data_IF_826226987400
#
_entry.id   IF_826226987400
#
_cell.length_a   1.000
_cell.length_b   1.000
_cell.length_c   1.000
_cell.angle_alpha   90.00
_cell.angle_beta   90.00
_cell.angle_gamma   90.00
#
_symmetry.space_group_name_H-M   'P 1'
#
loop_
_entity.id
_entity.type
_entity.pdbx_description
1 polymer ?
#
# COMPACT_ATOMS: atom_id res chain seq x y z
N UNK A 1 0.40 -5.44 -10.92
CA UNK A 1 0.10 -5.36 -9.04
C UNK A 1 -1.31 -4.47 -9.03
N UNK A 2 -1.51 -3.70 -9.61
CA UNK A 2 -2.74 -3.01 -9.42
C UNK A 2 -3.79 -3.80 -9.67
N UNK A 3 -4.28 -4.28 -11.11
CA UNK A 3 -4.85 -4.99 -10.95
C UNK A 3 -5.36 -6.29 -10.47
N UNK A 4 -3.94 -6.93 -10.01
CA UNK A 4 -4.52 -8.13 -9.08
C UNK A 4 -5.05 -7.71 -8.12
N UNK A 5 -4.61 -6.66 -7.36
CA UNK A 5 -5.21 -6.10 -5.88
C UNK A 5 -6.51 -6.06 -5.92
N UNK A 6 -6.94 -4.83 -6.88
CA UNK A 6 -8.19 -4.02 -6.99
C UNK A 6 -9.32 -4.55 -8.08
N UNK A 7 -8.79 -5.69 -8.91
CA UNK A 7 -9.33 -5.53 -10.23
C UNK A 7 -9.76 -4.84 -11.03
N UNK A 8 -9.11 -3.80 -11.58
CA UNK A 8 -9.10 -2.49 -11.95
C UNK A 8 -7.76 -2.22 -12.41
N UNK A 9 -8.01 -2.24 -13.48
CA UNK A 9 -7.00 -1.20 -14.44
C UNK A 9 -7.16 0.16 -14.42
N UNK A 10 -6.19 1.34 -13.51
CA UNK A 10 -6.22 2.50 -14.21
C UNK A 10 -5.94 2.97 -15.43
N UNK A 11 -6.74 4.46 -15.98
CA UNK A 11 -5.74 4.84 -17.12
C UNK A 11 -4.76 5.50 -16.62
N UNK A 12 -3.76 5.78 -17.40
CA UNK A 12 -2.33 6.32 -16.96
C UNK A 12 -2.01 7.91 -16.52
N UNK A 13 -3.20 8.41 -16.84
CA UNK A 13 -3.62 9.96 -16.59
C UNK A 13 -4.42 10.35 -15.51
N UNK A 14 -4.80 9.02 -15.09
CA UNK A 14 -5.78 9.04 -13.67
C UNK A 14 -5.22 10.01 -12.76
N UNK A 15 -5.73 10.92 -12.34
CA UNK A 15 -5.46 12.10 -11.55
C UNK A 15 -5.07 11.34 -9.91
N UNK A 16 -6.12 11.09 -9.64
CA UNK A 16 -5.85 10.04 -8.40
C UNK A 16 -4.59 8.78 -8.37
N UNK A 17 -5.12 8.07 -9.36
CA UNK A 17 -3.47 7.10 -9.21
C UNK A 17 -2.36 7.75 -9.84
N UNK A 18 -1.78 8.80 -10.14
CA UNK A 18 -0.63 9.44 -10.37
C UNK A 18 -0.53 10.02 -8.61
N UNK A 19 -1.42 10.73 -7.97
CA UNK A 19 -1.16 11.51 -6.34
C UNK A 19 -0.36 10.17 -6.04
N UNK A 20 -1.05 8.84 -5.88
CA UNK A 20 -0.38 7.98 -5.02
C UNK A 20 0.53 7.44 -5.72
N UNK A 21 1.16 7.11 -6.92
CA UNK A 21 2.33 6.88 -6.92
C UNK A 21 3.65 7.85 -6.72
N UNK A 22 3.24 9.16 -6.57
CA UNK A 22 4.11 10.44 -6.55
C UNK A 22 4.04 10.08 -5.03
N UNK A 23 3.23 10.16 -3.95
CA UNK A 23 3.39 10.23 -2.50
C UNK A 23 3.68 8.82 -2.19
N UNK A 24 4.16 7.43 -3.00
CA UNK A 24 4.80 5.79 -2.82
C UNK A 24 6.21 6.56 -2.99
N UNK A 25 6.34 7.45 -4.18
CA UNK A 25 7.87 7.44 -4.17
C UNK A 25 8.19 8.84 -3.47
N UNK A 26 8.00 9.38 -2.70
CA UNK A 26 7.89 10.61 -1.48
C UNK A 26 8.58 9.68 -0.27
N UNK A 27 7.30 8.84 -0.14
CA UNK A 27 7.72 7.65 1.43
C UNK A 27 8.98 7.30 1.37
N UNK A 28 9.38 6.59 -0.01
CA UNK A 28 10.38 5.47 -0.61
C UNK A 28 12.01 6.60 -0.23
N UNK A 29 11.70 7.91 -0.83
CA UNK A 29 12.86 8.80 -0.46
C UNK A 29 13.40 8.75 0.46
N UNK A 30 11.73 9.13 1.77
CA UNK A 30 12.24 9.79 3.06
C UNK A 30 12.72 8.42 3.75
N UNK A 31 11.95 7.42 3.39
CA UNK A 31 12.85 6.20 4.08
C UNK A 31 14.36 5.95 4.04
N UNK A 32 14.94 6.24 2.29
CA UNK A 32 16.63 6.92 2.46
C UNK A 32 17.04 7.52 2.71
N UNK A 33 16.36 8.64 3.79
CA UNK A 33 16.31 9.60 4.55
C UNK A 33 17.73 9.26 5.75
N UNK A 34 18.46 9.48 5.58
CA UNK A 34 19.84 9.60 7.48
C UNK A 34 18.77 9.79 8.70
N UNK A 35 17.92 10.47 8.68
CA UNK A 35 16.84 11.33 9.26
C UNK A 35 16.05 9.76 10.36
N UNK A 36 15.41 9.11 8.93
CA UNK A 36 14.65 7.57 9.15
C UNK A 36 15.46 7.05 10.22
N UNK A 37 16.68 6.83 9.24
CA UNK A 37 17.54 5.28 9.46
C UNK A 37 18.06 5.85 11.05
N UNK A 38 18.39 6.92 11.27
CA UNK A 38 18.20 7.13 13.07
C UNK A 38 17.21 7.04 13.89
N UNK A 39 15.81 7.69 13.07
CA UNK A 39 14.75 7.32 13.97
C UNK A 39 14.67 5.53 14.44
N UNK A 40 14.88 4.72 13.36
CA UNK A 40 14.45 3.27 13.30
C UNK A 40 15.86 3.01 14.08
N UNK A 41 16.96 2.85 14.63
CA UNK A 41 18.36 2.36 14.96
C UNK A 41 17.97 3.23 16.26
N UNK A 42 17.28 4.37 16.69
CA UNK A 42 17.23 4.83 18.17
C UNK A 42 15.86 5.74 18.28
N UNK A 43 14.75 4.87 18.38
CA UNK A 43 13.28 5.22 18.79
C UNK A 43 13.42 6.05 19.81
N UNK A 44 14.12 6.15 20.52
CA UNK A 44 14.08 7.50 21.73
C UNK A 44 14.19 8.49 21.58
N UNK A 45 15.07 8.95 20.12
CA UNK A 45 15.54 9.95 19.50
C UNK A 45 14.30 10.73 18.89
N UNK A 46 13.43 9.74 18.80
CA UNK A 46 12.16 10.12 17.34
C UNK A 46 11.68 11.45 17.97
N UNK A 47 11.49 11.97 19.23
CA UNK A 47 10.49 13.00 19.48
C UNK A 47 11.81 14.24 18.79
N UNK A 48 12.78 14.46 18.44
CA UNK A 48 13.32 15.25 18.19
C UNK A 48 13.50 15.28 16.61
N UNK A 49 13.44 14.18 16.24
CA UNK A 49 13.53 13.95 14.38
C UNK A 49 12.49 15.06 13.37
N UNK A 50 10.90 15.08 14.14
CA UNK A 50 10.25 15.20 13.56
C UNK A 50 9.44 14.80 12.21
N UNK A 51 10.35 14.07 11.48
CA UNK A 51 10.26 12.95 10.66
C UNK A 51 9.36 12.32 10.27
N UNK A 52 9.05 11.56 11.83
CA UNK A 52 7.86 10.55 12.16
C UNK A 52 6.95 11.46 11.55
N UNK A 53 6.43 12.47 11.44
CA UNK A 53 4.89 12.97 11.01
C UNK A 53 5.04 12.72 9.65
N UNK A 54 5.86 12.80 8.98
CA UNK A 54 5.70 13.05 7.54
C UNK A 54 5.32 11.83 6.69
N UNK A 55 6.31 10.61 7.56
CA UNK A 55 5.97 9.38 7.35
C UNK A 55 4.26 8.77 7.60
N UNK A 56 4.04 9.23 8.86
CA UNK A 56 2.80 8.76 9.82
C UNK A 56 1.66 9.93 8.61
N UNK A 57 1.73 10.95 8.30
CA UNK A 57 0.83 11.82 7.00
C UNK A 57 0.59 10.95 6.05
N UNK A 58 1.59 10.24 5.37
CA UNK A 58 1.94 9.55 4.02
C UNK A 58 0.98 7.94 4.08
N UNK A 59 1.75 7.66 5.53
CA UNK A 59 0.72 6.39 5.66
C UNK A 59 -0.62 6.05 5.82
N UNK A 60 -1.55 7.40 6.51
CA UNK A 60 -2.53 7.68 6.51
C UNK A 60 -3.02 7.63 5.19
N UNK A 61 -2.73 8.89 4.50
CA UNK A 61 -3.11 9.20 3.45
C UNK A 61 -3.48 7.84 2.49
N UNK A 62 -2.36 7.08 2.11
CA UNK A 62 -2.30 5.76 1.47
C UNK A 62 -3.39 4.52 1.90
N UNK A 63 -3.23 4.32 3.52
CA UNK A 63 -4.35 3.57 3.75
C UNK A 63 -5.78 4.76 3.72
N UNK A 64 -6.14 5.25 3.67
CA UNK A 64 -7.02 6.36 3.37
C UNK A 64 -7.59 6.18 1.68
N UNK A 65 -6.61 5.73 1.19
CA UNK A 65 -7.08 5.75 -0.14
C UNK A 65 -7.50 3.92 -0.25
N UNK A 66 -6.45 2.97 -0.02
CA UNK A 66 -6.82 1.77 -0.15
C UNK A 66 -8.28 1.42 0.41
N UNK A 67 -8.48 1.99 1.64
CA UNK A 67 -10.44 1.85 2.04
C UNK A 67 -10.82 2.48 1.54
N UNK A 68 -10.72 3.32 0.42
CA UNK A 68 -11.91 3.63 -0.56
C UNK A 68 -12.08 2.76 -1.55
N UNK A 69 -10.94 1.83 -2.00
CA UNK A 69 -11.27 0.39 -2.86
C UNK A 69 -12.24 -0.57 -1.75
N UNK A 70 -11.86 -1.21 -1.08
CA UNK A 70 -12.12 -1.82 -0.13
C UNK A 70 -13.49 -1.95 0.38
N UNK A 71 -14.37 -0.28 0.30
CA UNK A 71 -15.45 -0.18 0.47
C UNK A 71 -16.41 -0.43 -0.79
N UNK A 72 -15.39 -0.37 -2.21
CA UNK A 72 -16.57 -0.37 -3.11
C UNK A 72 -16.48 -1.48 -3.63
N UNK A 73 -15.32 -2.71 -2.98
CA UNK A 73 -15.66 -4.11 -3.04
C UNK A 73 -16.58 -4.88 -2.10
N UNK A 74 -17.09 -4.51 -0.63
CA UNK A 74 -18.27 -5.08 -0.17
C UNK A 74 -19.40 -5.75 -0.84
N UNK A 75 -19.56 -5.12 -2.43
CA UNK A 75 -21.06 -5.35 -3.00
C UNK A 75 -20.09 -6.75 -4.14
N UNK A 76 -19.39 -7.74 -3.59
CA UNK A 76 -19.05 -8.66 -4.36
C UNK A 76 -19.14 -10.17 -4.86
N UNK A 77 -19.44 -10.30 -5.55
CA UNK A 77 -19.93 -11.99 -5.80
C UNK A 77 -18.44 -12.66 -5.12
N UNK A 78 -19.43 -13.76 -4.28
CA UNK A 78 -18.46 -14.64 -3.60
C UNK A 78 -17.89 -15.81 -4.21
N UNK A 79 -18.94 -16.22 -4.78
CA UNK A 79 -18.43 -17.70 -6.32
C UNK A 79 -17.51 -16.83 -7.26
N UNK A 80 -17.57 -15.92 -7.73
CA UNK A 80 -16.27 -15.50 -8.16
C UNK A 80 -15.33 -14.25 -7.89
N UNK A 81 -14.24 -14.53 -6.77
CA UNK A 81 -13.89 -13.63 -6.38
C UNK A 81 -12.45 -12.81 -8.06
N UNK A 82 -12.22 -11.97 -8.49
CA UNK A 82 -11.82 -11.39 -8.71
C UNK A 82 -10.57 -10.84 -9.06
N UNK A 83 -10.07 -10.38 -7.45
CA UNK A 83 -8.96 -9.58 -7.00
C UNK A 83 -9.08 -10.16 -5.93
N UNK A 84 -7.80 -9.43 -4.66
CA UNK A 84 -7.25 -10.15 -4.08
C UNK A 84 -7.85 -9.55 -3.43
N UNK A 85 -8.67 -8.18 -3.13
CA UNK A 85 -9.32 -7.88 -1.89
C UNK A 85 -10.69 -8.76 -1.98
N UNK A 86 -11.41 -9.62 -3.13
CA UNK A 86 -12.51 -9.86 -3.16
C UNK A 86 -12.28 -11.44 -2.19
N UNK A 87 -11.10 -11.86 -2.82
CA UNK A 87 -10.32 -13.63 -2.28
C UNK A 87 -10.59 -13.26 -0.78
N UNK A 88 -9.91 -12.26 -0.28
CA UNK A 88 -9.54 -11.77 1.51
C UNK A 88 -10.88 -11.75 2.05
N UNK A 89 -12.08 -10.99 1.19
CA UNK A 89 -13.38 -10.48 2.08
C UNK A 89 -14.03 -12.28 2.05
N UNK A 90 -13.88 -13.16 1.08
CA UNK A 90 -14.39 -14.45 0.75
C UNK A 90 -13.70 -15.34 2.20
N UNK A 91 -12.37 -15.11 2.35
CA UNK A 91 -11.52 -15.49 3.73
C UNK A 91 -12.05 -14.86 4.86
N UNK A 92 -12.25 -13.61 5.01
CA UNK A 92 -12.72 -13.41 6.08
C UNK A 92 -14.13 -13.92 6.84
N UNK A 93 -15.10 -14.15 5.51
CA UNK A 93 -15.71 -14.64 6.14
C UNK A 93 -16.31 -16.06 6.33
N UNK A 94 -15.26 -16.64 5.83
CA UNK A 94 -15.22 -18.31 6.00
C UNK A 94 -14.55 -18.36 7.80
N UNK A 95 -13.49 -16.87 8.09
CA UNK A 95 -13.16 -17.34 9.34
C UNK A 95 -14.05 -16.61 10.36
N UNK A 96 -14.90 -16.33 10.32
CA UNK A 96 -16.10 -15.65 10.92
C UNK A 96 -15.78 -15.75 12.29
N UNK A 97 -16.09 -17.49 12.59
CA UNK A 97 -16.48 -18.55 13.65
C UNK A 97 -15.23 -18.88 14.16
N UNK A 98 -13.61 -18.64 13.58
CA UNK A 98 -12.57 -19.02 14.15
C UNK A 98 -11.83 -17.70 14.97
N UNK A 99 -11.42 -18.02 16.19
CA UNK A 99 -10.94 -16.89 17.23
C UNK A 99 -9.46 -16.39 16.55
N UNK A 100 -9.30 -15.80 15.40
CA UNK A 100 -7.94 -15.83 14.60
C UNK A 100 -8.50 -14.26 14.37
N UNK A 101 -7.64 -13.55 14.72
CA UNK A 101 -7.77 -12.23 14.30
C UNK A 101 -6.75 -12.10 12.64
N UNK A 102 -6.59 -12.99 12.23
CA UNK A 102 -5.61 -12.83 11.36
C UNK A 102 -6.35 -12.03 10.00
N UNK A 103 -7.55 -12.16 9.72
CA UNK A 103 -8.61 -11.61 8.64
C UNK A 103 -9.44 -10.49 9.27
N UNK A 104 -8.83 -9.74 10.03
CA UNK A 104 -9.46 -8.47 10.37
C UNK A 104 -9.30 -7.13 9.05
N UNK A 105 -10.24 -6.20 9.08
CA UNK A 105 -10.56 -5.07 7.57
C UNK A 105 -9.09 -4.42 7.77
N UNK A 106 -8.11 -3.90 9.32
CA UNK A 106 -6.84 -3.52 9.58
C UNK A 106 -5.85 -4.33 8.46
N UNK A 107 -5.97 -5.41 9.30
CA UNK A 107 -4.95 -6.74 8.44
C UNK A 107 -4.93 -6.57 7.39
N UNK A 108 -5.97 -6.41 6.00
CA UNK A 108 -6.70 -6.05 4.74
C UNK A 108 -5.69 -4.61 4.23
N UNK A 109 -5.79 -3.78 5.16
CA UNK A 109 -5.38 -2.43 4.75
C UNK A 109 -3.92 -2.48 4.59
N UNK A 110 -3.72 -3.27 5.67
CA UNK A 110 -2.03 -3.17 5.50
C UNK A 110 -1.44 -4.37 4.72
N UNK A 111 -1.87 -5.51 4.19
CA UNK A 111 -1.60 -6.27 3.39
C UNK A 111 -1.50 -5.82 1.96
N UNK A 112 -2.77 -5.35 1.73
CA UNK A 112 -2.92 -4.55 0.24
C UNK A 112 -2.04 -3.33 0.06
N UNK A 113 -1.87 -2.42 1.54
CA UNK A 113 -0.53 -1.38 1.16
C UNK A 113 0.84 -2.15 1.12
N UNK A 114 0.82 -2.84 1.75
CA UNK A 114 2.59 -3.70 1.35
C UNK A 114 2.46 -3.98 0.21
N UNK A 115 1.40 -4.69 -0.60
CA UNK A 115 2.09 -5.37 -1.84
C UNK A 115 1.52 -4.28 -3.00
N UNK A 116 1.06 -3.22 -2.67
CA UNK A 116 0.92 -2.39 -3.43
C UNK A 116 2.30 -1.56 -3.42
N UNK A 117 2.80 -1.10 -2.33
CA UNK A 117 4.20 -0.36 -2.51
C UNK A 117 5.44 -1.40 -2.98
N UNK A 118 5.21 -2.56 -2.40
CA UNK A 118 6.46 -2.91 -2.78
C UNK A 118 6.19 -3.59 -4.17
N UNK A 119 5.09 -3.96 -5.25
CA UNK A 119 5.42 -4.47 -6.61
C UNK A 119 5.16 -3.28 -7.05
N UNK A 120 4.79 -2.11 -6.56
CA UNK A 120 4.73 -0.62 -8.06
C UNK A 120 5.75 0.21 -7.86
N UNK A 121 6.88 0.54 -6.52
CA UNK A 121 7.99 1.31 -6.54
C UNK A 121 9.26 0.45 -6.95
N UNK A 122 9.19 -0.64 -6.40
CA UNK A 122 10.89 -1.10 -6.92
C UNK A 122 10.88 -1.88 -8.61
N UNK A 123 9.32 -2.30 -9.32
CA UNK A 123 9.53 -2.50 -10.65
C UNK A 123 9.56 -1.14 -11.13
N UNK A 124 8.94 -0.45 -10.95
CA UNK A 124 9.39 1.37 -11.66
C UNK A 124 10.19 1.75 -11.61
N UNK A 125 11.21 1.60 -10.12
CA UNK A 125 12.61 2.08 -10.02
C UNK A 125 13.59 1.32 -10.49
N UNK A 126 13.23 -0.03 -10.66
CA UNK A 126 14.26 -0.91 -11.38
C UNK A 126 14.37 -0.55 -13.13
N UNK A 127 13.03 -1.09 -13.66
CA UNK A 127 12.85 -0.28 -14.91
C UNK A 127 13.08 0.74 -15.71
N UNK A 128 13.40 2.19 -14.69
CA UNK A 128 13.86 3.26 -14.98
C UNK A 128 15.77 3.34 -14.69
N UNK A 129 16.13 2.43 -14.32
CA UNK A 129 17.32 2.59 -13.96
C UNK A 129 17.64 1.68 -15.03
N UNK A 130 17.16 0.83 -15.19
CA UNK A 130 17.62 -0.24 -16.63
C UNK A 130 17.24 0.79 -17.80
N UNK A 131 16.84 1.09 -17.84
CA UNK A 131 16.61 2.51 -19.27
C UNK A 131 17.63 3.28 -19.17
N UNK A 132 17.97 4.09 -18.11
CA UNK A 132 18.87 4.87 -17.67
C UNK A 132 20.37 4.13 -18.41
N UNK A 133 20.73 2.87 -17.69
CA UNK A 133 21.74 2.45 -17.73
C UNK A 133 22.37 1.75 -19.47
N UNK A 134 20.89 1.51 -20.12
CA UNK A 134 21.07 1.20 -21.51
C UNK A 134 21.32 2.21 -22.70
N UNK A 135 21.31 3.71 -22.56
CA UNK A 135 21.32 4.86 -22.99
C UNK A 135 22.53 4.86 -22.64
#
# INVERSE_FOLDING_TARGET
>A
MVSVLFGKRFDHQDAQFMRHITMIGEIIKLFGTPSIALFNTFPVLGFLLRSHKTVLRSRDELFSFIRTFINHHHKFDKNDPRCFIDAFLVRQQEEKDKSTDNFSDDNMVVLVSNLFVAGVETTATTLRWGILLMM
#
